data_IF_923017427461
#
_entry.id   IF_923017427461
#
_cell.length_a   1.000
_cell.length_b   1.000
_cell.length_c   1.000
_cell.angle_alpha   90.00
_cell.angle_beta   90.00
_cell.angle_gamma   90.00
#
_symmetry.space_group_name_H-M   'P 1'
#
loop_
_entity.id
_entity.type
_entity.pdbx_description
1 polymer ?
#
# COMPACT_ATOMS: atom_id res chain seq x y z
N UNK A 1 1.24 10.69 6.54
CA UNK A 1 0.07 9.67 6.30
C UNK A 1 0.14 8.53 7.31
N UNK A 2 -0.76 8.31 8.26
CA UNK A 2 -0.84 7.37 8.87
C UNK A 2 -1.80 5.73 8.34
N UNK A 3 -1.06 4.35 8.64
CA UNK A 3 -1.53 3.12 7.98
C UNK A 3 -2.58 3.49 7.61
N UNK A 4 -3.77 3.84 8.76
CA UNK A 4 -5.07 3.96 8.49
C UNK A 4 -5.77 4.73 7.38
N UNK A 5 -5.11 5.78 7.13
CA UNK A 5 -5.42 6.97 6.31
C UNK A 5 -4.88 6.32 5.06
N UNK A 6 -3.95 5.27 4.83
CA UNK A 6 -3.62 4.89 3.53
C UNK A 6 -4.69 3.88 3.20
N UNK A 7 -4.99 3.03 4.16
CA UNK A 7 -6.07 2.17 4.00
C UNK A 7 -7.39 2.55 3.56
N UNK A 8 -7.60 3.54 4.02
CA UNK A 8 -9.00 4.16 3.34
C UNK A 8 -8.77 5.28 1.92
N UNK A 9 -7.81 4.84 1.88
CA UNK A 9 -7.27 6.31 0.14
C UNK A 9 -7.49 4.80 -0.78
N UNK A 10 -7.00 3.20 -0.47
CA UNK A 10 -7.05 2.48 -1.31
C UNK A 10 -8.02 1.31 -1.24
N UNK A 11 -9.19 2.06 -0.98
CA UNK A 11 -10.65 1.36 -1.11
C UNK A 11 -10.97 0.64 0.10
N UNK A 12 -10.47 0.76 1.43
CA UNK A 12 -10.87 0.64 2.64
C UNK A 12 -10.24 -0.51 2.81
N UNK A 13 -8.92 -0.79 2.46
CA UNK A 13 -8.15 -2.21 2.49
C UNK A 13 -7.92 -2.25 4.24
N UNK A 14 -8.01 -3.28 4.47
CA UNK A 14 -7.70 -3.48 6.18
C UNK A 14 -6.28 -2.92 6.36
N UNK A 15 -5.90 -2.12 7.11
CA UNK A 15 -4.62 -1.66 7.63
C UNK A 15 -3.90 -2.33 8.46
N UNK A 16 -4.38 -3.64 8.80
CA UNK A 16 -3.43 -4.49 9.29
C UNK A 16 -2.47 -5.20 7.95
N UNK A 17 -3.24 -5.22 7.12
CA UNK A 17 -2.45 -5.52 5.32
C UNK A 17 -1.34 -4.84 4.78
N UNK A 18 -1.72 -3.36 5.29
CA UNK A 18 -0.67 -1.88 4.97
C UNK A 18 0.74 -2.32 6.20
N UNK A 19 0.51 -2.25 7.33
CA UNK A 19 1.39 -2.73 8.37
C UNK A 19 2.28 -4.00 8.11
N UNK A 20 1.58 -4.94 7.74
CA UNK A 20 2.09 -6.36 7.25
C UNK A 20 3.26 -6.10 6.17
N UNK A 21 2.71 -5.35 4.77
CA UNK A 21 2.96 -4.60 3.59
C UNK A 21 4.61 -4.36 3.60
N UNK A 22 4.71 -2.76 4.73
CA UNK A 22 5.57 -2.53 5.41
C UNK A 22 6.73 -3.11 5.61
N UNK A 23 6.34 -4.31 6.28
CA UNK A 23 7.23 -5.12 6.79
C UNK A 23 7.41 -5.83 6.37
N UNK A 24 6.93 -6.36 4.36
CA UNK A 24 7.53 -7.48 3.87
C UNK A 24 7.25 -9.07 4.71
N UNK A 25 5.80 -8.59 4.93
CA UNK A 25 5.32 -10.44 6.42
C UNK A 25 4.71 -11.04 5.29
N UNK A 26 4.13 -9.98 3.96
CA UNK A 26 3.26 -10.43 3.11
C UNK A 26 3.59 -9.89 1.38
N UNK A 27 3.79 -10.42 0.62
CA UNK A 27 3.51 -10.14 -0.89
C UNK A 27 2.43 -9.28 -1.39
N UNK A 28 3.12 -7.83 -1.74
CA UNK A 28 1.83 -7.32 -2.67
C UNK A 28 1.05 -8.00 -3.60
N UNK A 29 -0.11 -7.83 -3.84
CA UNK A 29 -0.56 -8.22 -5.38
C UNK A 29 -0.26 -6.89 -6.24
N UNK A 30 -0.30 -6.83 -7.53
CA UNK A 30 0.15 -6.13 -8.24
C UNK A 30 -0.94 -4.74 -8.44
N UNK A 31 -2.13 -5.16 -8.19
CA UNK A 31 -3.57 -4.36 -7.47
C UNK A 31 -3.34 -3.28 -6.12
N UNK A 32 -2.81 -4.25 -5.17
CA UNK A 32 -2.13 -3.77 -3.91
C UNK A 32 -1.20 -2.65 -4.59
N UNK A 33 -0.16 -2.81 -5.11
CA UNK A 33 1.03 -2.18 -5.56
C UNK A 33 0.68 -0.33 -6.19
N UNK A 34 -0.31 -0.71 -7.16
CA UNK A 34 -1.21 0.41 -8.00
C UNK A 34 -1.96 1.38 -6.87
N UNK A 35 -2.75 0.53 -6.45
CA UNK A 35 -3.53 1.34 -5.12
C UNK A 35 -2.74 2.58 -4.34
N UNK A 36 -1.57 2.05 -3.73
CA UNK A 36 -0.60 2.45 -3.03
C UNK A 36 -0.01 3.31 -3.67
N UNK A 37 0.81 3.19 -4.97
CA UNK A 37 1.25 3.96 -5.66
C UNK A 37 0.66 5.15 -5.96
N UNK A 38 -0.60 5.44 -6.59
CA UNK A 38 -1.39 6.11 -6.77
C UNK A 38 -1.51 6.99 -5.53
N UNK A 39 -2.26 6.45 -4.43
CA UNK A 39 -2.75 7.26 -2.67
C UNK A 39 -1.36 7.73 -2.53
N UNK A 40 -0.31 7.57 -2.66
CA UNK A 40 0.99 8.39 -2.47
C UNK A 40 1.63 9.05 -3.24
N UNK A 41 1.23 9.26 -4.76
CA UNK A 41 1.51 9.89 -5.80
C UNK A 41 3.16 9.78 -6.42
N UNK A 42 3.09 8.37 -6.09
CA UNK A 42 4.68 8.24 -6.55
C UNK A 42 4.41 7.11 -8.27
N UNK A 43 5.61 6.61 -8.33
CA UNK A 43 5.29 5.71 -9.67
C UNK A 43 5.51 4.34 -8.83
N UNK A 44 4.87 3.63 -9.33
CA UNK A 44 4.72 1.68 -8.78
C UNK A 44 6.18 0.80 -8.59
N UNK A 45 6.82 1.87 -9.36
CA UNK A 45 8.38 1.35 -9.73
C UNK A 45 9.75 1.59 -8.32
N UNK A 46 9.10 3.39 -7.85
CA UNK A 46 9.82 3.62 -6.53
C UNK A 46 9.09 2.84 -5.36
N UNK A 47 8.00 1.91 -5.19
CA UNK A 47 7.71 1.34 -4.03
C UNK A 47 8.40 -0.49 -4.46
N UNK A 48 9.05 -0.75 -5.15
CA UNK A 48 9.96 -2.07 -5.38
C UNK A 48 11.31 -1.87 -5.26
N UNK A 49 11.51 -2.89 -5.09
CA UNK A 49 13.52 -2.88 -4.59
C UNK A 49 14.49 -3.31 -5.95
#
# INVERSE_FOLDING_TARGET
>A
MTQIELAFKCNDIDWSQISRMERGLVNFSISYLLLVAEALQVSPKDLLP
#
